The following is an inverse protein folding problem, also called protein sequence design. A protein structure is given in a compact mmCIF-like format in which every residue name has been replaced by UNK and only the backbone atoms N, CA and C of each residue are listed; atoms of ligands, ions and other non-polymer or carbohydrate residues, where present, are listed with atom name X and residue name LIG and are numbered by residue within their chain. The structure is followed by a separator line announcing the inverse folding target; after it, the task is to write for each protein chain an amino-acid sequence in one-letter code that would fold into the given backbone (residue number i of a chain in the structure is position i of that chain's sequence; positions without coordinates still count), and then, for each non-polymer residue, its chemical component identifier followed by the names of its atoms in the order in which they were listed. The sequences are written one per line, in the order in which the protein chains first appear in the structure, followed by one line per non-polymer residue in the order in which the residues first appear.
data_IF_982200359808
#
_entry.id   IF_982200359808
#
_cell.length_a   1.000
_cell.length_b   1.000
_cell.length_c   1.000
_cell.angle_alpha   90.00
_cell.angle_beta   90.00
_cell.angle_gamma   90.00
#
_symmetry.space_group_name_H-M   'P 1'
#
loop_
_entity.id
_entity.type
_entity.pdbx_description
1 polymer ?
#
# COMPACT_ATOMS: atom_id res chain seq x y z
N UNK A 1 -37.69 -1.11 -55.62
CA UNK A 1 -38.45 -1.85 -54.72
C UNK A 1 -37.41 -1.64 -53.13
N UNK A 2 -38.22 -0.42 -52.78
CA UNK A 2 -37.61 -0.04 -51.17
C UNK A 2 -38.24 -0.71 -50.43
N UNK A 3 -37.59 -2.04 -50.18
CA UNK A 3 -37.40 -2.57 -49.13
C UNK A 3 -37.97 -1.49 -47.65
N UNK A 4 -38.79 -1.34 -47.69
CA UNK A 4 -39.46 -0.92 -46.43
C UNK A 4 -39.75 -1.96 -45.13
N UNK A 5 -38.43 -1.77 -44.25
CA UNK A 5 -38.26 -2.89 -43.21
C UNK A 5 -39.00 -1.68 -42.08
N UNK A 6 -39.45 -2.55 -41.17
CA UNK A 6 -40.15 -1.84 -40.11
C UNK A 6 -38.55 -0.76 -39.32
N UNK A 7 -39.28 -0.13 -38.82
CA UNK A 7 -38.29 0.89 -37.81
C UNK A 7 -37.46 -0.48 -36.74
N UNK A 8 -38.36 -1.18 -36.03
CA UNK A 8 -37.68 -2.19 -35.34
C UNK A 8 -36.86 -3.10 -35.88
N UNK A 9 -37.28 -3.72 -36.93
CA UNK A 9 -36.29 -4.77 -37.35
C UNK A 9 -34.82 -3.92 -37.58
N UNK A 10 -35.15 -2.72 -38.32
CA UNK A 10 -33.74 -1.96 -38.28
C UNK A 10 -32.86 -1.23 -36.87
N UNK A 11 -33.90 -1.51 -35.93
CA UNK A 11 -33.32 -1.35 -34.54
C UNK A 11 -32.50 -2.79 -34.49
N UNK A 12 -33.11 -3.10 -34.89
CA UNK A 12 -32.57 -4.96 -33.77
C UNK A 12 -31.33 -5.24 -34.80
N UNK A 13 -31.00 -4.82 -35.85
CA UNK A 13 -29.33 -5.21 -36.95
C UNK A 13 -28.73 -3.87 -36.41
N UNK A 14 -28.79 -2.84 -35.91
CA UNK A 14 -28.13 -2.14 -35.46
C UNK A 14 -27.42 -2.22 -33.81
N UNK A 15 -28.27 -2.98 -33.12
CA UNK A 15 -27.83 -3.46 -31.94
C UNK A 15 -26.11 -3.73 -31.92
N UNK A 16 -25.70 -4.58 -33.10
CA UNK A 16 -24.22 -5.40 -32.65
C UNK A 16 -23.58 -4.11 -33.02
N UNK A 17 -23.72 -2.88 -33.66
CA UNK A 17 -23.10 -1.74 -34.05
C UNK A 17 -23.45 -0.63 -32.97
N UNK A 18 -24.06 -0.85 -31.99
CA UNK A 18 -24.53 0.04 -31.08
C UNK A 18 -23.67 -0.14 -30.03
N UNK A 19 -23.35 -1.67 -29.38
CA UNK A 19 -22.47 -2.52 -28.34
C UNK A 19 -21.06 -1.75 -28.76
N UNK A 20 -20.99 -2.12 -30.44
CA UNK A 20 -19.37 -1.80 -30.69
C UNK A 20 -19.12 -0.05 -30.47
N UNK A 21 -20.07 0.42 -30.72
CA UNK A 21 -19.28 2.20 -30.57
C UNK A 21 -19.74 2.05 -29.44
N UNK A 22 -20.16 1.84 -28.52
CA UNK A 22 -20.38 2.25 -26.79
C UNK A 22 -18.74 1.81 -26.56
N UNK A 23 -18.32 0.22 -26.92
CA UNK A 23 -16.96 -0.21 -26.58
C UNK A 23 -16.13 0.90 -27.26
N UNK A 24 -16.16 0.98 -28.35
CA UNK A 24 -14.98 2.36 -28.75
C UNK A 24 -15.17 3.33 -28.18
N UNK A 25 -16.33 4.07 -27.01
CA UNK A 25 -16.51 5.17 -26.56
C UNK A 25 -15.92 4.82 -25.35
N UNK A 26 -15.95 3.84 -24.55
CA UNK A 26 -15.53 3.04 -23.06
C UNK A 26 -14.05 3.22 -23.45
N UNK A 27 -13.32 2.74 -24.36
CA UNK A 27 -11.29 2.62 -24.93
C UNK A 27 -10.98 4.14 -25.25
N UNK A 28 -11.54 4.92 -25.18
CA UNK A 28 -11.69 6.36 -25.85
C UNK A 28 -11.78 7.10 -24.23
N UNK A 29 -11.66 6.45 -23.38
CA UNK A 29 -11.99 7.14 -21.47
C UNK A 29 -13.36 8.03 -21.57
N UNK A 30 -14.64 7.97 -22.58
CA UNK A 30 -16.19 8.54 -22.47
C UNK A 30 -17.14 7.37 -21.68
N UNK A 31 -16.23 7.02 -20.37
CA UNK A 31 -16.93 6.11 -19.66
C UNK A 31 -18.60 6.43 -19.30
N UNK A 32 -18.67 7.69 -19.17
CA UNK A 32 -20.36 7.97 -19.37
C UNK A 32 -21.27 7.53 -20.11
N UNK A 33 -20.81 8.19 -21.10
CA UNK A 33 -21.63 8.07 -22.06
C UNK A 33 -21.73 6.48 -22.75
N UNK A 34 -20.62 5.94 -22.20
CA UNK A 34 -20.12 4.25 -23.00
C UNK A 34 -21.94 3.44 -21.80
N UNK A 35 -21.21 4.46 -20.79
CA UNK A 35 -22.86 3.46 -19.62
C UNK A 35 -24.11 3.78 -19.68
N UNK A 36 -24.33 4.71 -20.24
CA UNK A 36 -25.50 4.62 -21.18
C UNK A 36 -25.81 4.48 -21.73
N UNK A 37 -24.99 4.42 -23.11
CA UNK A 37 -25.41 3.60 -23.80
C UNK A 37 -25.69 1.65 -23.68
N UNK A 38 -24.63 1.08 -22.93
CA UNK A 38 -24.98 -0.22 -22.71
C UNK A 38 -26.13 -0.25 -21.82
N UNK A 39 -26.38 0.52 -20.32
CA UNK A 39 -27.73 0.78 -20.15
C UNK A 39 -28.93 0.50 -20.92
N UNK A 40 -29.12 1.49 -21.85
CA UNK A 40 -30.27 1.72 -22.81
C UNK A 40 -30.49 0.44 -23.37
N UNK A 41 -29.45 -0.16 -24.04
CA UNK A 41 -29.30 -1.36 -24.93
C UNK A 41 -29.52 -2.85 -24.37
N UNK A 42 -29.30 -2.94 -22.74
CA UNK A 42 -29.79 -3.77 -21.81
C UNK A 42 -31.45 -3.27 -21.58
N UNK A 43 -31.80 -2.03 -21.32
CA UNK A 43 -33.01 -2.43 -21.24
C UNK A 43 -34.13 -2.42 -22.18
N UNK A 44 -33.65 -1.66 -23.48
CA UNK A 44 -34.61 -2.04 -24.29
C UNK A 44 -35.10 -3.24 -24.38
N UNK A 45 -33.87 -4.61 -24.93
CA UNK A 45 -34.21 -6.16 -24.82
C UNK A 45 -34.89 -6.62 -25.83
N UNK A 46 -34.36 -5.78 -26.88
CA UNK A 46 -34.99 -6.23 -28.14
C UNK A 46 -33.36 -6.85 -29.37
N UNK A 47 -32.44 -6.90 -28.46
CA UNK A 47 -30.53 -6.97 -29.27
C UNK A 47 -30.86 -8.80 -28.93
N UNK A 48 -30.03 -9.05 -30.15
CA UNK A 48 -29.90 -10.54 -29.78
C UNK A 48 -29.00 -10.76 -28.62
N UNK A 49 -29.28 -11.97 -27.71
CA UNK A 49 -28.84 -12.70 -26.39
C UNK A 49 -27.46 -12.33 -26.69
N UNK A 50 -26.49 -12.36 -27.50
CA UNK A 50 -25.09 -12.04 -27.53
C UNK A 50 -24.25 -10.63 -27.44
N UNK A 51 -25.49 -9.72 -28.17
CA UNK A 51 -24.87 -8.59 -27.96
C UNK A 51 -25.27 -7.91 -26.40
N UNK A 52 -27.03 -8.61 -25.89
CA UNK A 52 -26.69 -8.36 -24.45
C UNK A 52 -25.76 -8.60 -23.59
N UNK A 53 -25.56 -9.90 -23.52
CA UNK A 53 -24.24 -10.85 -22.79
C UNK A 53 -22.74 -9.47 -22.83
N UNK A 54 -22.05 -9.51 -24.22
CA UNK A 54 -21.07 -8.65 -24.29
C UNK A 54 -21.55 -7.18 -23.51
N UNK A 55 -22.58 -6.29 -23.59
CA UNK A 55 -22.74 -5.24 -23.23
C UNK A 55 -23.16 -5.20 -21.70
N UNK A 56 -23.62 -6.26 -21.03
CA UNK A 56 -23.74 -6.42 -19.76
C UNK A 56 -22.12 -6.93 -19.29
N UNK A 57 -21.32 -7.64 -19.89
CA UNK A 57 -19.88 -7.46 -19.35
C UNK A 57 -19.11 -6.60 -19.52
N UNK A 58 -19.36 -5.44 -20.12
CA UNK A 58 -18.76 -4.43 -20.40
C UNK A 58 -19.09 -3.28 -19.65
N UNK A 59 -20.70 -2.97 -19.40
CA UNK A 59 -21.20 -2.27 -18.43
C UNK A 59 -20.57 -2.29 -17.47
N UNK A 60 -20.69 -4.12 -16.83
CA UNK A 60 -19.83 -4.40 -15.55
C UNK A 60 -18.38 -3.85 -15.41
N UNK A 61 -17.66 -3.91 -16.37
CA UNK A 61 -16.36 -3.75 -16.32
C UNK A 61 -16.21 -2.31 -16.10
N UNK A 62 -17.18 -1.77 -16.23
CA UNK A 62 -16.72 0.04 -16.14
C UNK A 62 -17.46 0.39 -14.79
N UNK A 63 -18.48 -0.56 -14.44
CA UNK A 63 -18.81 0.11 -12.81
C UNK A 63 -17.69 -0.69 -11.65
N UNK A 64 -17.24 -2.18 -12.31
CA UNK A 64 -15.97 -2.54 -11.56
C UNK A 64 -16.59 -2.99 -9.53
N UNK A 65 -15.92 -2.93 -8.78
CA UNK A 65 -16.54 -2.95 -7.77
C UNK A 65 -17.69 -2.56 -7.16
N UNK A 66 -17.84 -1.56 -8.11
CA UNK A 66 -19.56 -1.01 -7.32
C UNK A 66 -20.69 -1.68 -7.56
N UNK A 67 -21.74 -1.60 -6.67
CA UNK A 67 -22.98 -2.79 -7.10
C UNK A 67 -22.34 -4.41 -7.53
N UNK A 68 -21.17 -5.15 -6.57
CA UNK A 68 -20.61 -6.43 -7.15
C UNK A 68 -22.26 -7.49 -7.07
N UNK A 69 -23.07 -6.96 -6.02
CA UNK A 69 -24.50 -7.86 -6.08
C UNK A 69 -25.22 -8.21 -7.59
N UNK A 70 -25.25 -6.50 -7.69
CA UNK A 70 -26.34 -6.10 -9.00
C UNK A 70 -25.32 -7.07 -10.25
N UNK A 71 -24.20 -6.67 -10.52
CA UNK A 71 -23.45 -7.08 -10.89
C UNK A 71 -23.41 -8.61 -11.46
N UNK A 72 -22.88 -9.29 -9.99
CA UNK A 72 -23.77 -10.83 -10.21
C UNK A 72 -24.70 -11.08 -11.02
N UNK A 73 -25.68 -10.69 -9.97
CA UNK A 73 -27.42 -10.70 -10.53
C UNK A 73 -27.24 -11.01 -11.95
N UNK A 74 -26.92 -9.51 -12.63
CA UNK A 74 -26.91 -9.87 -14.04
C UNK A 74 -26.14 -10.64 -15.01
N UNK A 75 -24.73 -11.25 -14.36
CA UNK A 75 -24.58 -11.94 -15.37
C UNK A 75 -24.87 -13.18 -14.84
N UNK A 76 -25.49 -13.76 -13.78
CA UNK A 76 -26.37 -15.29 -13.28
C UNK A 76 -28.18 -14.94 -14.15
N UNK A 77 -28.14 -13.93 -15.35
CA UNK A 77 -29.43 -13.97 -16.11
C UNK A 77 -28.85 -14.76 -17.44
N UNK A 78 -27.59 -14.89 -17.69
CA UNK A 78 -26.17 -14.91 -18.78
C UNK A 78 -26.28 -16.80 -18.31
N UNK A 79 -26.48 -17.30 -17.39
CA UNK A 79 -26.24 -18.66 -16.87
C UNK A 79 -27.06 -19.37 -17.54
N UNK A 80 -26.67 -20.91 -17.58
CA UNK A 80 -27.97 -21.87 -18.17
C UNK A 80 -28.70 -22.58 -16.73
N UNK A 81 -29.98 -22.48 -16.93
CA UNK A 81 -31.04 -22.61 -15.68
C UNK A 81 -30.83 -23.76 -14.81
N UNK A 82 -30.20 -25.16 -15.91
CA UNK A 82 -30.20 -26.34 -15.30
C UNK A 82 -29.28 -26.78 -14.48
N UNK A 83 -27.88 -25.70 -14.27
CA UNK A 83 -26.97 -26.08 -13.67
C UNK A 83 -26.85 -25.33 -12.42
N UNK A 84 -26.01 -26.37 -11.76
CA UNK A 84 -26.24 -25.30 -10.38
C UNK A 84 -24.73 -24.23 -10.70
N UNK A 85 -23.90 -24.93 -11.41
CA UNK A 85 -22.92 -23.88 -11.42
C UNK A 85 -22.80 -23.02 -12.73
N UNK A 86 -21.66 -21.91 -12.64
CA UNK A 86 -21.74 -21.23 -13.38
C UNK A 86 -21.20 -21.39 -14.83
N UNK A 87 -22.54 -21.55 -15.95
CA UNK A 87 -22.19 -22.09 -17.06
C UNK A 87 -22.73 -21.38 -17.93
N UNK A 88 -22.17 -21.03 -19.38
CA UNK A 88 -23.01 -19.75 -19.89
C UNK A 88 -24.07 -20.64 -20.36
N UNK A 89 -25.24 -20.29 -20.91
CA UNK A 89 -26.21 -20.70 -21.36
C UNK A 89 -26.11 -21.44 -23.11
N UNK A 90 -26.88 -22.65 -23.32
CA UNK A 90 -26.23 -23.66 -24.55
C UNK A 90 -26.36 -22.45 -25.83
N UNK A 91 -27.12 -21.98 -26.21
CA UNK A 91 -26.77 -20.34 -27.00
C UNK A 91 -26.11 -19.51 -27.30
N UNK A 92 -25.78 -18.93 -26.30
CA UNK A 92 -24.59 -17.57 -25.92
C UNK A 92 -23.62 -18.56 -26.07
N UNK A 93 -23.04 -20.08 -25.51
CA UNK A 93 -21.88 -20.46 -25.92
C UNK A 93 -21.54 -20.60 -27.40
N UNK A 94 -22.59 -21.03 -28.17
CA UNK A 94 -22.14 -21.44 -29.33
C UNK A 94 -21.89 -19.90 -30.08
N UNK A 95 -22.74 -19.04 -29.74
CA UNK A 95 -22.77 -17.62 -30.41
C UNK A 95 -21.15 -16.79 -30.48
N UNK A 96 -20.87 -16.70 -28.98
CA UNK A 96 -20.03 -15.79 -28.41
C UNK A 96 -18.34 -16.15 -28.64
N UNK A 97 -17.68 -15.27 -29.31
CA UNK A 97 -16.61 -15.40 -29.55
C UNK A 97 -15.03 -16.09 -28.04
N UNK A 98 -14.07 -16.92 -28.14
CA UNK A 98 -13.54 -17.25 -27.16
C UNK A 98 -13.15 -16.33 -26.15
N UNK A 99 -12.55 -15.42 -27.26
CA UNK A 99 -12.15 -13.87 -25.98
C UNK A 99 -13.40 -13.24 -24.93
N UNK A 100 -14.89 -13.32 -26.19
CA UNK A 100 -15.75 -12.68 -25.26
C UNK A 100 -16.05 -13.42 -23.67
N UNK A 101 -16.15 -15.37 -23.90
CA UNK A 101 -16.55 -15.82 -23.25
C UNK A 101 -15.23 -16.29 -21.99
N UNK A 102 -14.30 -15.53 -22.24
CA UNK A 102 -13.00 -15.92 -21.37
C UNK A 102 -13.68 -14.15 -20.54
N UNK A 103 -13.66 -13.47 -21.08
CA UNK A 103 -13.69 -11.62 -20.58
C UNK A 103 -15.21 -12.15 -19.80
N UNK A 104 -16.20 -12.63 -19.58
CA UNK A 104 -17.44 -13.29 -19.04
C UNK A 104 -16.92 -13.87 -18.03
N UNK A 105 -16.55 -15.00 -17.68
CA UNK A 105 -15.88 -16.01 -17.05
C UNK A 105 -15.00 -15.30 -16.00
N UNK A 106 -13.86 -14.02 -16.35
CA UNK A 106 -12.72 -13.77 -16.12
C UNK A 106 -13.75 -12.46 -14.73
N UNK A 107 -14.58 -11.91 -15.24
CA UNK A 107 -15.27 -10.91 -15.04
C UNK A 107 -16.17 -11.37 -13.70
N UNK A 108 -16.88 -12.51 -13.86
CA UNK A 108 -17.54 -13.28 -12.93
C UNK A 108 -16.77 -13.62 -11.69
N UNK A 109 -15.35 -14.20 -12.03
CA UNK A 109 -14.49 -14.76 -10.68
C UNK A 109 -14.35 -13.46 -10.40
N UNK A 110 -13.60 -12.23 -10.48
CA UNK A 110 -13.18 -10.88 -10.00
C UNK A 110 -14.76 -10.48 -9.12
N UNK A 111 -15.53 -10.43 -9.85
CA UNK A 111 -16.64 -10.07 -8.60
C UNK A 111 -17.09 -11.31 -7.72
N UNK A 112 -16.70 -12.10 -7.98
CA UNK A 112 -17.07 -13.37 -6.98
C UNK A 112 -15.86 -13.52 -5.84
N UNK A 113 -14.75 -12.91 -6.15
CA UNK A 113 -13.61 -12.14 -5.17
C UNK A 113 -13.74 -11.36 -4.57
N UNK A 114 -14.12 -10.25 -5.03
CA UNK A 114 -14.95 -8.76 -4.23
C UNK A 114 -16.23 -8.91 -3.24
N UNK A 115 -16.63 -9.81 -3.61
CA UNK A 115 -17.99 -10.18 -2.62
C UNK A 115 -17.75 -11.26 -1.95
N UNK A 116 -16.28 -11.82 -1.79
CA UNK A 116 -15.55 -12.77 -1.04
C UNK A 116 -16.63 -14.21 -0.30
N UNK A 117 -17.17 -14.69 -2.07
CA UNK A 117 -17.34 -15.79 -2.44
C UNK A 117 -17.03 -16.63 -2.87
N UNK A 118 -15.40 -17.05 -1.73
CA UNK A 118 -14.50 -17.70 -2.36
C UNK A 118 -14.62 -19.21 -2.84
N UNK A 119 -15.75 -19.84 -2.39
CA UNK A 119 -16.27 -21.09 -2.61
C UNK A 119 -16.41 -21.32 -4.04
N UNK A 120 -17.36 -20.37 -4.26
CA UNK A 120 -18.07 -20.22 -6.30
C UNK A 120 -16.67 -19.76 -6.92
N UNK A 121 -16.00 -18.89 -6.45
CA UNK A 121 -14.66 -18.65 -7.27
C UNK A 121 -13.53 -19.66 -7.17
N UNK A 122 -13.68 -20.59 -6.66
CA UNK A 122 -12.48 -21.80 -6.77
C UNK A 122 -12.90 -22.89 -7.65
N UNK A 123 -14.10 -22.98 -8.03
CA UNK A 123 -15.24 -24.16 -8.48
C UNK A 123 -14.97 -23.52 -10.06
N UNK A 124 -15.32 -21.94 -10.22
CA UNK A 124 -15.26 -21.27 -11.51
C UNK A 124 -13.79 -21.85 -11.91
N UNK A 125 -13.18 -21.05 -11.55
CA UNK A 125 -11.59 -21.20 -11.78
C UNK A 125 -10.53 -22.38 -11.85
N UNK A 126 -11.00 -23.84 -11.17
CA UNK A 126 -10.66 -24.53 -11.64
C UNK A 126 -10.96 -25.00 -12.82
N UNK A 127 -12.21 -24.82 -13.36
CA UNK A 127 -12.29 -24.93 -14.85
C UNK A 127 -11.89 -24.23 -16.14
N UNK A 128 -11.46 -23.10 -15.81
CA UNK A 128 -10.72 -21.96 -16.83
C UNK A 128 -10.00 -22.39 -17.34
N UNK A 129 -8.61 -23.15 -16.68
CA UNK A 129 -7.35 -23.58 -17.47
C UNK A 129 -7.45 -24.77 -18.67
N UNK A 130 -8.82 -25.75 -18.18
CA UNK A 130 -8.85 -26.69 -19.73
C UNK A 130 -10.34 -25.47 -20.48
N UNK A 131 -10.87 -24.77 -20.02
CA UNK A 131 -11.69 -23.62 -21.80
C UNK A 131 -10.59 -22.62 -22.02
N UNK A 132 -10.02 -22.57 -21.69
CA UNK A 132 -8.69 -21.61 -22.04
C UNK A 132 -7.41 -21.57 -21.82
N UNK A 133 -6.63 -22.64 -22.01
CA UNK A 133 -5.97 -23.33 -22.07
C UNK A 133 -4.57 -22.75 -22.47
N UNK A 134 -4.50 -21.72 -23.47
CA UNK A 134 -3.22 -20.83 -23.97
C UNK A 134 -3.66 -19.49 -23.31
N UNK A 135 -4.68 -19.01 -22.50
CA UNK A 135 -4.43 -17.78 -22.03
C UNK A 135 -3.76 -17.71 -20.66
N UNK A 136 -3.17 -16.48 -20.10
CA UNK A 136 -2.56 -16.39 -18.72
C UNK A 136 -3.50 -15.82 -17.72
N UNK A 137 -5.00 -15.39 -18.14
CA UNK A 137 -5.88 -15.24 -16.94
C UNK A 137 -5.98 -15.85 -16.66
N UNK A 138 -6.63 -17.29 -16.96
CA UNK A 138 -7.25 -18.28 -15.90
C UNK A 138 -6.16 -18.45 -14.70
N UNK A 139 -4.54 -18.69 -15.11
CA UNK A 139 -3.62 -18.76 -14.02
C UNK A 139 -3.52 -17.69 -12.85
N UNK A 140 -3.59 -16.17 -13.82
CA UNK A 140 -3.62 -14.73 -12.73
C UNK A 140 -4.77 -15.32 -11.90
N UNK A 141 -5.68 -15.46 -11.96
CA UNK A 141 -7.25 -15.87 -11.48
C UNK A 141 -7.21 -16.70 -10.29
N UNK A 142 -6.69 -17.77 -10.68
CA UNK A 142 -5.75 -19.48 -9.56
C UNK A 142 -5.14 -18.45 -8.53
N UNK A 143 -4.02 -17.59 -8.96
CA UNK A 143 -3.55 -16.94 -7.87
C UNK A 143 -4.18 -15.73 -7.25
N UNK A 144 -4.30 -15.31 -7.61
CA UNK A 144 -5.83 -14.07 -7.43
C UNK A 144 -6.33 -14.40 -5.91
N UNK A 145 -7.29 -15.89 -6.03
CA UNK A 145 -8.17 -16.28 -5.24
C UNK A 145 -7.33 -16.91 -4.38
N UNK A 146 -5.99 -17.54 -4.44
CA UNK A 146 -4.59 -18.44 -3.81
C UNK A 146 -4.41 -17.07 -2.98
N UNK A 147 -3.95 -15.83 -3.44
CA UNK A 147 -3.71 -14.85 -2.12
C UNK A 147 -4.79 -14.13 -1.47
N UNK A 148 -6.00 -14.48 -1.67
CA UNK A 148 -7.12 -14.40 -1.15
C UNK A 148 -7.22 -15.10 0.00
N UNK A 149 -6.81 -16.14 0.00
CA UNK A 149 -7.20 -17.62 0.81
C UNK A 149 -5.77 -17.30 1.96
N UNK A 150 -5.09 -16.42 1.78
CA UNK A 150 -3.85 -16.19 2.16
C UNK A 150 -2.97 -17.40 2.07
N UNK A 151 -2.67 -18.31 0.79
CA UNK A 151 -2.02 -18.80 0.52
C UNK A 151 -1.11 -18.70 -0.78
N UNK A 152 0.09 -17.22 -0.02
CA UNK A 152 0.80 -17.02 -1.64
C UNK A 152 1.80 -18.15 -1.83
N UNK A 153 1.99 -18.96 -1.22
CA UNK A 153 3.16 -19.60 -1.59
C UNK A 153 3.28 -20.75 -2.76
N UNK A 154 1.44 -21.01 -2.64
CA UNK A 154 0.44 -21.88 -3.68
C UNK A 154 0.93 -21.17 -5.19
N UNK A 155 0.38 -20.07 -4.97
CA UNK A 155 0.33 -19.08 -6.02
C UNK A 155 1.60 -18.68 -6.87
N UNK A 156 2.58 -18.74 -5.88
CA UNK A 156 3.96 -18.61 -6.78
C UNK A 156 4.15 -19.83 -7.11
N UNK A 157 3.94 -20.92 -6.67
CA UNK A 157 4.18 -22.18 -7.21
C UNK A 157 3.28 -22.38 -8.50
N UNK A 158 2.19 -22.15 -8.63
CA UNK A 158 1.46 -22.21 -9.86
C UNK A 158 1.76 -20.97 -11.20
N UNK A 159 2.13 -20.10 -10.79
CA UNK A 159 2.77 -19.22 -11.70
C UNK A 159 3.73 -19.51 -12.12
N UNK A 160 4.78 -19.57 -11.66
CA UNK A 160 6.10 -20.84 -11.79
C UNK A 160 6.04 -21.67 -12.78
N UNK A 161 5.02 -22.75 -12.66
CA UNK A 161 5.06 -23.95 -13.86
C UNK A 161 3.89 -23.61 -14.47
N UNK A 162 3.27 -22.64 -14.59
CA UNK A 162 3.17 -21.90 -15.92
C UNK A 162 3.65 -20.75 -16.98
N UNK A 163 4.55 -20.35 -16.26
CA UNK A 163 5.85 -19.82 -16.86
C UNK A 163 6.85 -20.80 -17.49
N UNK A 164 6.83 -21.93 -17.02
CA UNK A 164 7.83 -23.09 -17.22
C UNK A 164 7.05 -23.44 -18.69
N UNK A 165 5.80 -23.66 -18.49
CA UNK A 165 5.19 -24.06 -19.52
C UNK A 165 5.35 -23.37 -21.12
N UNK A 166 4.57 -22.48 -20.57
CA UNK A 166 4.56 -21.16 -21.77
C UNK A 166 5.84 -20.09 -21.69
N UNK A 167 6.68 -20.38 -21.79
CA UNK A 167 8.31 -19.02 -21.91
C UNK A 167 7.72 -17.71 -22.60
N UNK A 168 6.90 -17.51 -23.59
CA UNK A 168 6.55 -16.51 -24.91
C UNK A 168 5.28 -15.80 -23.69
N UNK A 169 4.63 -16.41 -23.19
CA UNK A 169 3.64 -15.58 -22.30
C UNK A 169 4.18 -14.97 -20.51
N UNK A 170 5.45 -15.82 -20.63
CA UNK A 170 6.06 -15.69 -18.95
C UNK A 170 6.10 -14.27 -18.05
N UNK A 171 6.27 -13.30 -19.40
CA UNK A 171 6.68 -11.99 -18.48
C UNK A 171 5.53 -11.49 -17.55
N UNK A 172 4.26 -11.85 -18.30
CA UNK A 172 3.11 -11.07 -17.12
C UNK A 172 3.16 -11.77 -16.28
N UNK A 173 3.26 -13.09 -16.36
CA UNK A 173 3.36 -14.25 -15.12
C UNK A 173 4.73 -13.69 -13.92
N UNK A 174 5.39 -13.64 -14.34
CA UNK A 174 6.91 -13.35 -13.80
C UNK A 174 6.58 -11.84 -12.85
N UNK A 175 6.19 -11.35 -13.63
CA UNK A 175 5.43 -9.73 -12.80
C UNK A 175 4.47 -10.33 -11.98
N UNK A 176 3.71 -11.03 -12.26
CA UNK A 176 2.68 -11.10 -11.29
C UNK A 176 3.16 -12.30 -9.80
N UNK A 177 3.85 -13.15 -10.21
CA UNK A 177 4.76 -14.00 -9.29
C UNK A 177 5.58 -13.04 -7.97
N UNK A 178 6.62 -11.77 -8.86
CA UNK A 178 7.11 -10.82 -8.28
C UNK A 178 6.39 -9.87 -7.06
N UNK A 179 5.27 -9.54 -7.50
CA UNK A 179 3.95 -8.78 -6.55
C UNK A 179 3.51 -9.62 -5.73
N UNK A 180 3.17 -10.62 -5.82
CA UNK A 180 2.46 -11.43 -5.06
C UNK A 180 3.37 -12.23 -3.99
N UNK A 181 5.53 -12.57 -4.35
CA UNK A 181 6.51 -12.74 -3.39
C UNK A 181 6.43 -11.62 -2.20
N UNK A 182 6.61 -10.19 -3.21
CA UNK A 182 6.86 -9.23 -2.10
C UNK A 182 5.82 -9.08 -1.37
N UNK A 183 4.41 -9.03 -1.80
CA UNK A 183 3.44 -8.66 -0.78
C UNK A 183 3.22 -9.57 0.60
N UNK A 184 3.60 -10.82 -0.18
CA UNK A 184 3.90 -12.17 1.05
C UNK A 184 5.32 -12.19 2.03
N UNK A 185 5.82 -10.83 1.96
CA UNK A 185 7.52 -11.11 2.28
C UNK A 185 8.01 -11.98 2.05
N UNK A 186 8.32 -12.37 0.76
CA UNK A 186 9.69 -13.03 -0.25
C UNK A 186 10.50 -12.59 -0.82
N UNK A 187 11.26 -12.00 -0.61
CA UNK A 187 12.07 -10.73 -1.25
C UNK A 187 13.01 -11.45 -2.11
N UNK A 188 13.10 -12.78 -2.02
CA UNK A 188 14.40 -13.54 -2.39
C UNK A 188 13.02 -14.27 -3.86
N UNK A 189 12.16 -14.55 -3.69
CA UNK A 189 11.29 -15.20 -4.54
C UNK A 189 11.02 -14.28 -5.80
N UNK A 190 10.66 -12.68 -4.92
CA UNK A 190 10.54 -11.63 -5.86
C UNK A 190 11.70 -11.22 -6.88
N UNK A 191 12.50 -11.16 -6.11
CA UNK A 191 13.75 -10.69 -7.03
C UNK A 191 14.04 -11.79 -8.23
N UNK A 192 14.19 -13.00 -7.89
CA UNK A 192 14.13 -13.80 -8.80
C UNK A 192 13.30 -14.08 -9.57
N UNK A 193 11.85 -13.82 -9.65
CA UNK A 193 10.84 -13.71 -10.68
C UNK A 193 11.50 -12.62 -11.57
N UNK A 194 11.91 -11.52 -10.99
CA UNK A 194 11.83 -10.00 -11.54
C UNK A 194 13.42 -10.42 -12.61
N UNK A 195 14.41 -11.14 -12.32
CA UNK A 195 15.67 -11.27 -13.30
C UNK A 195 15.12 -12.03 -14.19
N UNK A 196 14.37 -12.92 -14.23
CA UNK A 196 13.88 -14.00 -15.40
C UNK A 196 13.12 -13.03 -16.65
N UNK A 197 13.25 -12.04 -16.67
CA UNK A 197 12.58 -11.06 -17.60
C UNK A 197 13.55 -10.21 -18.31
N UNK A 198 13.79 -10.72 -19.42
CA UNK A 198 15.40 -10.22 -19.91
C UNK A 198 14.77 -8.62 -20.60
N UNK A 199 13.75 -8.10 -21.23
CA UNK A 199 13.76 -6.95 -21.75
C UNK A 199 13.99 -5.74 -20.39
N UNK A 200 13.56 -6.28 -19.53
CA UNK A 200 13.37 -5.07 -18.18
C UNK A 200 14.72 -4.98 -17.17
N UNK A 201 15.65 -6.04 -16.91
CA UNK A 201 16.25 -6.16 -16.35
C UNK A 201 17.35 -5.06 -16.22
N UNK A 202 18.21 -4.55 -16.91
CA UNK A 202 18.83 -3.43 -16.60
C UNK A 202 17.95 -1.87 -16.33
N UNK A 203 16.77 -2.20 -16.91
CA UNK A 203 16.02 -0.63 -16.54
C UNK A 203 16.21 -0.08 -15.26
N UNK A 204 16.63 1.30 -14.95
CA UNK A 204 16.72 1.64 -13.93
C UNK A 204 15.65 1.06 -12.08
N UNK A 205 14.82 1.70 -12.91
CA UNK A 205 13.42 0.87 -11.93
C UNK A 205 13.27 -0.88 -11.59
N UNK A 206 14.08 -1.43 -12.87
CA UNK A 206 14.03 -2.63 -12.35
C UNK A 206 14.89 -3.09 -11.46
N UNK A 207 16.60 -1.70 -11.59
CA UNK A 207 17.48 -2.68 -11.15
C UNK A 207 17.69 -2.07 -9.63
N UNK A 208 16.72 -1.19 -9.47
CA UNK A 208 16.43 -0.70 -8.13
C UNK A 208 15.58 -1.37 -7.09
N UNK A 209 14.46 -2.06 -7.85
CA UNK A 209 13.65 -3.16 -7.39
C UNK A 209 14.50 -4.36 -6.84
N UNK A 210 15.00 -4.95 -7.67
CA UNK A 210 15.77 -6.07 -7.57
C UNK A 210 17.03 -5.26 -6.22
N UNK A 211 17.59 -4.76 -6.62
CA UNK A 211 18.57 -4.40 -5.54
C UNK A 211 18.16 -4.05 -4.38
N UNK A 212 16.71 -3.25 -4.54
CA UNK A 212 16.24 -3.19 -2.58
C UNK A 212 15.05 -5.07 -2.25
N UNK A 213 15.03 -5.31 -2.60
CA UNK A 213 14.37 -6.38 -2.67
C UNK A 213 15.50 -7.64 -2.59
N UNK A 214 16.86 -8.01 -2.50
CA UNK A 214 18.24 -8.56 -2.34
C UNK A 214 18.37 -8.10 -0.98
N UNK A 215 19.06 -6.74 -1.01
CA UNK A 215 19.17 -5.85 0.43
C UNK A 215 18.09 -6.77 1.32
N UNK A 216 16.81 -6.59 1.50
CA UNK A 216 15.33 -6.91 2.27
C UNK A 216 16.33 -8.57 2.57
N UNK A 217 16.34 -9.26 1.67
CA UNK A 217 16.48 -10.82 1.53
C UNK A 217 17.72 -10.88 2.40
N UNK A 218 19.07 -9.88 2.89
CA UNK A 218 20.15 -10.05 3.27
C UNK A 218 21.26 -10.65 2.67
N UNK A 219 20.83 -10.80 0.46
CA UNK A 219 21.90 -10.77 -0.37
C UNK A 219 22.18 -10.01 -0.81
N UNK A 220 23.58 -8.67 0.33
CA UNK A 220 24.04 -7.84 -0.37
C UNK A 220 25.47 -8.02 -1.65
N UNK A 221 25.66 -9.59 -1.93
CA UNK A 221 26.38 -9.78 -2.61
C UNK A 221 25.60 -10.03 -4.25
N UNK A 222 24.30 -10.66 -4.01
CA UNK A 222 23.76 -10.64 -4.90
C UNK A 222 23.11 -9.48 -5.11
N UNK A 223 22.85 -8.23 -4.50
CA UNK A 223 22.98 -7.35 -5.05
C UNK A 223 23.24 -6.23 -5.53
N UNK A 224 24.51 -5.96 -5.24
CA UNK A 224 26.39 -5.75 -5.72
C UNK A 224 26.12 -6.05 -7.02
N UNK A 225 26.10 -7.53 -7.68
CA UNK A 225 26.55 -8.16 -9.01
C UNK A 225 24.87 -7.57 -9.26
N UNK A 226 24.00 -7.09 -9.72
CA UNK A 226 22.95 -6.60 -9.85
C UNK A 226 23.51 -5.22 -10.63
N UNK A 227 23.26 -4.49 -9.58
CA UNK A 227 24.66 -2.97 -10.35
C UNK A 227 25.47 -3.17 -11.26
N UNK A 228 26.46 -4.57 -10.73
CA UNK A 228 27.60 -4.49 -11.43
C UNK A 228 27.29 -4.97 -13.02
N UNK A 229 26.19 -5.87 -12.86
CA UNK A 229 25.56 -6.51 -14.12
C UNK A 229 25.07 -5.30 -14.67
N UNK A 230 24.29 -3.84 -14.60
CA UNK A 230 23.63 -2.91 -14.94
C UNK A 230 24.59 -1.81 -15.75
N UNK A 231 25.62 -1.87 -14.80
CA UNK A 231 26.63 -0.79 -15.26
C UNK A 231 27.45 -1.85 -16.24
N UNK A 232 27.97 -2.60 -16.37
CA UNK A 232 28.41 -3.09 -17.74
C UNK A 232 27.67 -3.21 -18.90
N UNK A 233 25.92 -3.13 -19.03
CA UNK A 233 25.29 -3.56 -19.44
C UNK A 233 25.08 -1.74 -20.32
N UNK A 234 24.47 -0.80 -19.56
CA UNK A 234 24.85 0.71 -20.02
C UNK A 234 25.78 1.35 -20.22
N UNK A 235 27.09 0.47 -19.95
CA UNK A 235 28.45 0.85 -20.50
C UNK A 235 28.24 0.65 -22.31
N UNK A 236 27.73 -0.54 -22.69
CA UNK A 236 27.67 -0.98 -23.84
C UNK A 236 26.33 -0.50 -24.78
N UNK A 237 25.75 0.06 -24.15
CA UNK A 237 24.04 0.47 -24.47
C UNK A 237 24.22 1.93 -25.39
N UNK A 238 24.52 1.51 -26.42
CA UNK A 238 24.39 2.98 -27.48
C UNK A 238 23.06 3.74 -27.23
N UNK A 239 22.52 4.93 -26.56
CA UNK A 239 21.21 5.15 -26.16
C UNK A 239 21.59 6.87 -25.55
N UNK A 240 20.91 7.23 -26.62
CA UNK A 240 21.08 8.71 -26.23
C UNK A 240 20.62 9.24 -24.69
N UNK A 241 19.70 8.31 -23.85
CA UNK A 241 19.27 8.87 -22.63
C UNK A 241 20.04 7.90 -21.73
N UNK A 242 21.65 7.69 -22.43
CA UNK A 242 21.99 6.55 -21.17
C UNK A 242 22.54 7.21 -19.92
N UNK A 243 21.96 6.36 -18.80
CA UNK A 243 21.97 6.43 -17.72
C UNK A 243 22.88 6.55 -16.98
N UNK A 244 23.68 5.67 -17.50
CA UNK A 244 25.21 4.54 -16.80
C UNK A 244 25.73 5.62 -15.57
N UNK A 245 25.76 6.96 -15.48
CA UNK A 245 26.67 7.68 -14.38
C UNK A 245 25.64 7.58 -13.10
N UNK A 246 24.31 7.84 -13.69
CA UNK A 246 23.35 7.68 -12.02
C UNK A 246 23.36 6.32 -11.77
N UNK A 247 23.67 5.24 -12.25
CA UNK A 247 23.75 3.66 -12.09
C UNK A 247 25.42 3.72 -11.75
N UNK A 248 25.99 3.90 -11.91
CA UNK A 248 27.46 4.43 -11.23
C UNK A 248 27.53 5.07 -9.90
N UNK A 249 27.21 6.20 -9.40
CA UNK A 249 26.67 6.71 -8.79
C UNK A 249 25.96 6.07 -7.42
N UNK A 250 24.94 5.10 -7.96
CA UNK A 250 24.05 4.71 -6.73
C UNK A 250 24.33 3.58 -6.54
N UNK A 251 25.60 2.69 -7.51
CA UNK A 251 26.47 1.67 -7.34
C UNK A 251 27.48 2.30 -5.96
N UNK A 252 28.00 2.92 -6.10
CA UNK A 252 29.34 3.85 -5.25
C UNK A 252 28.57 3.72 -3.76
N UNK A 253 27.52 3.97 -4.30
CA UNK A 253 26.32 5.13 -2.84
C UNK A 253 26.12 3.79 -2.16
N UNK A 254 25.84 2.72 -2.23
CA UNK A 254 25.34 1.10 -2.09
C UNK A 254 26.36 0.64 -1.79
N UNK A 255 27.62 0.59 -2.39
CA UNK A 255 28.88 0.09 -1.84
C UNK A 255 29.53 0.47 -0.70
N UNK A 256 29.23 1.84 -0.39
CA UNK A 256 29.51 2.64 0.58
C UNK A 256 28.87 1.90 1.85
N UNK A 257 27.65 2.05 1.57
CA UNK A 257 26.44 2.10 3.16
C UNK A 257 26.86 0.62 3.05
N UNK A 258 27.45 -0.85 2.64
CA UNK A 258 27.34 -1.55 2.85
C UNK A 258 29.15 -2.04 3.46
N UNK A 259 29.81 -1.19 3.47
CA UNK A 259 30.99 -1.01 4.03
C UNK A 259 32.41 -1.67 2.50
N UNK A 260 32.06 -1.76 1.38
CA UNK A 260 32.96 -2.03 0.41
C UNK A 260 33.48 -0.93 -0.11
N UNK A 261 34.25 -0.48 1.09
CA UNK A 261 35.08 1.41 0.57
C UNK A 261 35.80 1.24 -0.64
N UNK A 262 36.97 0.11 -0.64
CA UNK A 262 37.40 0.31 -1.87
C UNK A 262 36.76 0.09 -2.85
N UNK A 263 35.92 -0.66 -3.06
CA UNK A 263 35.49 -0.78 -4.43
C UNK A 263 34.06 0.72 -4.83
N UNK A 264 33.84 1.51 -3.83
CA UNK A 264 33.10 2.21 -4.17
C UNK A 264 33.94 3.58 -4.21
N UNK A 265 35.01 3.57 -3.62
CA UNK A 265 35.97 4.49 -4.60
C UNK A 265 36.06 4.79 -5.96
N UNK A 266 36.89 3.48 -6.22
CA UNK A 266 36.87 3.25 -7.41
C UNK A 266 36.03 3.35 -8.62
N UNK A 267 34.53 2.96 -8.26
CA UNK A 267 33.62 4.06 -9.12
C UNK A 267 33.60 5.08 -8.82
N UNK A 268 33.64 5.75 -7.78
CA UNK A 268 33.74 7.36 -7.94
C UNK A 268 34.53 8.28 -8.26
N UNK A 269 36.03 7.17 -8.27
CA UNK A 269 37.06 7.93 -9.08
C UNK A 269 36.79 7.81 -11.11
N UNK A 270 36.27 6.48 -11.30
CA UNK A 270 35.47 6.59 -12.55
C UNK A 270 34.55 8.04 -13.04
N UNK A 271 33.77 7.76 -12.02
CA UNK A 271 32.44 8.48 -12.39
C UNK A 271 32.77 10.16 -12.41
N UNK A 272 34.00 10.73 -11.54
CA UNK A 272 34.48 12.34 -11.92
C UNK A 272 35.64 12.55 -13.01
N UNK A 273 36.22 11.25 -13.21
CA UNK A 273 36.89 11.28 -14.94
C UNK A 273 36.23 11.26 -16.04
N UNK A 274 34.34 10.86 -15.75
CA UNK A 274 33.81 11.20 -16.88
C UNK A 274 33.01 12.54 -17.01
N UNK A 275 32.30 12.96 -15.99
CA UNK A 275 31.93 13.87 -15.88
C UNK A 275 32.29 14.90 -14.73
N UNK A 276 32.95 14.81 -14.50
CA UNK A 276 33.41 16.41 -13.35
C UNK A 276 32.51 16.48 -12.57
N UNK A 277 31.19 15.67 -12.04
CA UNK A 277 30.32 15.65 -11.70
C UNK A 277 30.57 16.34 -10.09
N UNK A 278 30.29 17.64 -9.41
CA UNK A 278 30.25 17.79 -7.87
C UNK A 278 29.79 16.83 -6.53
N UNK A 279 28.62 16.24 -7.16
CA UNK A 279 28.26 14.79 -6.15
C UNK A 279 29.22 13.76 -6.07
N UNK A 280 29.23 13.31 -7.63
CA UNK A 280 30.62 11.92 -7.69
C UNK A 280 31.74 12.61 -6.72
N UNK A 281 32.34 13.75 -7.23
CA UNK A 281 33.64 14.64 -6.30
C UNK A 281 32.96 14.41 -4.53
N UNK A 282 32.25 15.08 -3.99
CA UNK A 282 32.14 14.94 -2.60
C UNK A 282 32.04 13.31 -2.26
N UNK A 283 31.24 12.33 -3.39
CA UNK A 283 31.16 11.16 -2.80
C UNK A 283 32.73 10.72 -2.80
N UNK A 284 33.37 10.34 -3.93
CA UNK A 284 35.19 10.42 -3.70
C UNK A 284 35.34 10.66 -2.41
N UNK A 285 35.72 12.06 -2.22
CA UNK A 285 36.22 12.61 -0.85
C UNK A 285 36.00 11.82 0.01
N UNK A 286 34.11 11.53 0.62
CA UNK A 286 33.91 11.32 1.85
C UNK A 286 34.56 9.30 1.89
N UNK A 287 34.63 9.01 0.59
CA UNK A 287 34.70 7.34 0.56
C UNK A 287 36.60 6.93 0.79
N UNK A 288 37.39 8.22 0.03
CA UNK A 288 38.77 8.04 0.24
C UNK A 288 39.63 8.80 1.50
N UNK A 289 38.63 9.54 2.45
CA UNK A 289 39.10 10.07 3.60
C UNK A 289 38.60 8.93 4.72
N UNK A 290 38.14 7.81 4.29
CA UNK A 290 37.85 6.40 5.09
C UNK A 290 39.17 5.58 5.27
N UNK A 291 39.93 5.59 3.82
CA UNK A 291 40.63 4.72 3.31
C UNK A 291 42.22 5.52 3.59
N UNK A 292 42.19 6.46 2.85
CA UNK A 292 43.91 7.56 2.80
C UNK A 292 43.20 8.69 2.72
N UNK A 293 43.61 9.69 3.92
CA UNK A 293 43.53 11.24 4.09
C UNK A 293 44.27 11.98 3.38
N UNK A 294 45.59 11.51 3.16
CA UNK A 294 46.24 12.49 1.99
C UNK A 294 45.51 12.59 0.73
N UNK A 295 45.22 11.38 0.45
CA UNK A 295 44.27 11.30 -1.18
C UNK A 295 43.01 12.15 -0.99
N UNK A 296 42.42 12.00 -0.05
CA UNK A 296 41.26 12.72 -0.02
C UNK A 296 41.56 14.85 0.04
N UNK A 297 42.63 14.87 0.46
CA UNK A 297 42.62 16.36 1.05
C UNK A 297 43.14 16.39 -0.92
N UNK A 298 43.80 15.37 -1.51
CA UNK A 298 43.82 15.70 -3.05
C UNK A 298 42.67 15.96 -3.67
N UNK A 299 41.53 15.36 -3.67
CA UNK A 299 40.34 15.73 -4.37
C UNK A 299 39.41 16.94 -3.55
N UNK A 300 40.15 16.74 -2.64
CA UNK A 300 39.20 18.24 -1.58
C UNK A 300 39.31 19.42 -2.17
N UNK A 301 40.98 19.23 -2.77
CA UNK A 301 41.27 20.75 -3.52
C UNK A 301 40.47 21.04 -4.85
N UNK A 302 39.99 20.43 -5.73
CA UNK A 302 39.19 20.09 -6.57
C UNK A 302 37.54 20.69 -6.50
N UNK A 303 37.39 20.83 -5.00
CA UNK A 303 35.69 21.21 -5.19
C UNK A 303 36.02 22.71 -4.98
N UNK A 304 34.47 23.24 -5.38
CA UNK A 304 34.62 24.81 -5.12
C UNK A 304 34.52 25.37 -4.09
N UNK A 305 35.08 26.40 -3.81
CA UNK A 305 35.20 27.04 -2.42
C UNK A 305 33.62 27.81 -2.52
N UNK A 306 33.32 27.62 -1.48
CA UNK A 306 31.98 28.28 -0.79
C UNK A 306 31.51 29.67 -0.92
N UNK A 307 31.26 30.40 -2.01
CA UNK A 307 31.84 31.81 -1.97
C UNK A 307 30.57 32.54 -0.62
N UNK A 308 31.53 33.63 -0.09
CA UNK A 308 31.00 33.88 1.49
C UNK A 308 31.26 33.22 2.48
N UNK A 309 32.25 32.37 2.81
CA UNK A 309 32.74 32.25 3.68
C UNK A 309 34.20 32.37 4.34
N UNK A 310 34.61 33.61 3.98
CA UNK A 310 36.05 34.30 4.59
C UNK A 310 35.54 35.23 5.61
N UNK A 311 35.64 34.24 7.11
CA UNK A 311 35.75 35.03 7.99
C UNK A 311 34.84 34.02 9.68
N UNK A 312 34.37 32.76 8.93
CA UNK A 312 33.98 31.30 10.09
C UNK A 312 35.27 31.10 10.09
N UNK A 313 35.54 30.73 11.44
CA UNK A 313 36.64 30.20 12.21
C UNK A 313 35.86 28.35 12.38
N UNK A 314 36.40 28.23 11.48
CA UNK A 314 36.09 26.38 11.36
C UNK A 314 36.70 25.93 12.87
N UNK A 315 37.65 25.81 13.08
CA UNK A 315 37.79 25.21 14.33
C UNK A 315 37.18 25.47 15.71
N UNK A 316 36.56 26.93 15.69
CA UNK A 316 36.03 27.64 16.76
C UNK A 316 34.38 26.55 16.62
N UNK A 317 34.42 26.41 15.37
CA UNK A 317 32.91 26.03 15.48
C UNK A 317 32.93 24.45 15.78
N UNK A 318 33.80 23.74 15.36
CA UNK A 318 33.65 22.64 15.92
C UNK A 318 34.10 22.23 17.44
N UNK A 319 34.70 23.40 17.97
CA UNK A 319 35.10 22.72 19.12
C UNK A 319 33.31 23.14 20.05
N UNK A 320 33.07 23.92 19.52
CA UNK A 320 31.49 24.47 19.61
C UNK A 320 30.77 23.01 19.88
N UNK A 321 30.56 22.44 21.26
CA UNK A 321 29.56 21.19 21.15
C UNK A 321 27.61 21.65 20.96
N UNK A 322 27.17 22.40 20.26
CA UNK A 322 25.94 22.55 20.01
C UNK A 322 25.83 23.88 19.31
N UNK A 323 25.26 24.12 18.48
CA UNK A 323 24.66 25.00 17.62
C UNK A 323 23.70 25.80 18.88
N UNK A 324 24.40 27.10 19.35
CA UNK A 324 23.22 27.86 20.06
C UNK A 324 23.15 28.83 18.08
N UNK A 325 21.65 29.08 17.86
CA UNK A 325 21.46 29.90 16.64
C UNK A 325 21.72 31.08 17.62
N UNK A 326 22.91 32.27 16.42
CA UNK A 326 22.84 33.00 17.08
C UNK A 326 22.29 33.79 16.21
N UNK A 327 21.02 34.43 16.98
CA UNK A 327 20.08 35.14 16.31
C UNK A 327 20.57 36.52 15.77
N UNK A 328 21.49 36.31 14.58
CA UNK A 328 21.86 37.46 13.70
C UNK A 328 21.24 38.75 13.84
N UNK A 329 22.36 40.25 14.61
CA UNK A 329 21.50 41.17 14.33
C UNK A 329 22.08 42.09 12.76
N UNK A 330 20.72 42.59 12.37
CA UNK A 330 21.04 43.83 11.26
C UNK A 330 22.77 44.37 11.12
N UNK A 331 23.57 43.71 9.84
CA UNK A 331 24.07 44.67 9.62
C UNK A 331 23.52 46.40 9.08
N UNK A 332 23.84 47.04 10.24
CA UNK A 332 23.95 48.65 9.79
C UNK A 332 25.47 49.05 8.96
N UNK A 333 25.51 49.15 7.70
CA UNK A 333 26.48 49.89 7.77
C UNK A 333 27.09 51.23 8.01
N UNK A 334 28.13 51.42 8.76
CA UNK A 334 28.55 52.70 9.12
C UNK A 334 30.33 52.33 9.36
N UNK A 335 30.73 53.02 8.18
CA UNK A 335 32.35 53.15 8.30
C UNK A 335 32.74 53.88 9.18
N UNK A 336 34.16 54.03 10.28
CA UNK A 336 35.32 54.53 9.86
C UNK A 336 35.54 54.86 11.62
N UNK A 337 37.19 54.10 11.86
CA UNK A 337 37.93 54.53 12.52
C UNK A 337 38.11 55.96 13.51
N UNK A 338 38.12 55.77 14.87
CA UNK A 338 39.23 56.71 15.43
C UNK A 338 39.42 56.04 16.38
N UNK A 339 40.80 56.58 17.50
CA UNK A 339 41.94 56.01 18.52
C UNK A 339 40.96 55.84 19.76
N UNK A 340 41.19 55.24 20.91
CA UNK A 340 40.78 55.84 21.98
C UNK A 340 41.42 54.76 22.98
N UNK A 341 42.21 54.51 23.92
CA UNK A 341 42.09 53.75 24.79
C UNK A 341 41.21 54.39 26.17
N UNK A 342 40.64 53.13 26.43
CA UNK A 342 40.11 53.20 28.00
C UNK A 342 39.67 51.84 28.71
N UNK A 343 41.04 51.32 29.67
CA UNK A 343 40.10 50.14 30.57
C UNK A 343 38.76 50.18 31.26
N UNK A 344 37.59 49.71 30.86
CA UNK A 344 36.59 49.50 31.20
C UNK A 344 35.93 48.33 32.21
N UNK A 345 36.17 48.50 33.13
CA UNK A 345 35.73 47.06 34.38
C UNK A 345 34.75 46.19 33.73
N UNK A 346 34.52 44.85 33.46
CA UNK A 346 34.02 43.75 33.43
C UNK A 346 32.34 44.05 34.69
N UNK A 347 31.31 44.80 34.23
CA UNK A 347 30.17 44.73 34.66
C UNK A 347 29.94 43.62 35.33
N UNK A 348 29.82 42.54 36.42
CA UNK A 348 29.37 41.19 36.49
C UNK A 348 28.12 41.32 36.52
N UNK A 349 27.28 40.61 35.56
CA UNK A 349 25.66 40.36 35.54
C UNK A 349 24.87 39.73 36.84
N UNK A 350 24.50 40.53 37.60
CA UNK A 350 23.81 39.95 38.90
C UNK A 350 22.25 38.92 38.21
N UNK A 351 22.74 37.62 38.85
CA UNK A 351 21.92 36.61 38.61
C UNK A 351 20.84 36.77 39.46
N UNK A 352 19.34 36.65 39.01
CA UNK A 352 18.43 36.62 39.30
C UNK A 352 17.69 35.60 40.06
N UNK A 353 17.37 36.11 41.73
CA UNK A 353 16.69 34.97 42.15
C UNK A 353 15.78 33.98 41.72
N UNK A 354 15.47 32.68 41.59
CA UNK A 354 14.67 31.45 41.42
C UNK A 354 13.17 32.06 41.62
N UNK A 355 12.22 32.17 41.12
CA UNK A 355 10.85 32.38 41.28
C UNK A 355 10.47 31.19 41.86
N UNK A 356 9.90 31.19 42.32
CA UNK A 356 9.16 29.85 43.86
C UNK A 356 8.03 30.05 43.36
N UNK A 357 6.93 28.50 43.40
CA UNK A 357 5.73 28.44 43.20
C UNK A 357 4.49 29.46 43.88
N UNK A 358 3.89 29.37 42.87
CA UNK A 358 3.25 30.69 44.04
C UNK A 358 2.54 29.89 45.11
N UNK A 359 2.35 30.79 46.65
CA UNK A 359 2.31 30.21 47.78
C UNK A 359 3.47 29.35 48.77
N UNK A 360 4.77 29.18 48.18
CA UNK A 360 6.08 28.86 48.56
C UNK A 360 7.08 30.02 49.52
N UNK A 361 6.90 29.49 51.26
CA UNK A 361 7.72 30.60 52.03
C UNK A 361 8.32 29.84 52.29
N UNK A 362 10.35 30.39 52.13
CA UNK A 362 11.38 29.41 52.21
C UNK A 362 12.02 29.33 54.07
N UNK A 363 11.14 30.01 55.00
CA UNK A 363 11.38 29.85 55.79
C UNK A 363 10.32 28.82 56.57
N UNK A 364 9.17 28.37 56.16
CA UNK A 364 9.01 27.04 56.76
C UNK A 364 7.76 26.55 55.15
N UNK A 365 8.94 25.70 54.70
CA UNK A 365 8.27 24.39 53.66
C UNK A 365 6.60 23.84 53.90
N UNK A 366 5.94 24.37 53.59
CA UNK A 366 4.51 23.57 53.85
C UNK A 366 4.66 22.84 53.35
N UNK A 367 3.87 21.66 53.65
CA UNK A 367 3.59 19.82 53.51
C UNK A 367 4.03 20.07 51.96
N UNK A 368 5.04 18.56 51.57
CA UNK A 368 5.35 18.80 50.16
C UNK A 368 4.18 18.06 49.17
N UNK A 369 4.32 18.76 48.05
CA UNK A 369 3.61 18.96 46.89
C UNK A 369 2.89 17.36 47.13
N UNK A 370 1.61 17.25 46.81
CA UNK A 370 1.01 15.79 46.97
C UNK A 370 1.55 15.02 45.98
N UNK A 371 1.60 13.90 46.51
CA UNK A 371 2.63 12.59 45.63
C UNK A 371 1.40 12.18 44.83
N UNK A 372 0.39 12.58 44.80
CA UNK A 372 -0.88 11.91 43.34
C UNK A 372 -0.63 13.35 42.12
N UNK A 373 -0.42 13.86 42.51
CA UNK A 373 -0.26 15.47 41.50
C UNK A 373 0.16 15.05 40.09
N UNK A 374 1.32 13.72 40.19
CA UNK A 374 1.27 13.26 38.91
C UNK A 374 0.51 12.60 37.89
N UNK A 375 -0.50 11.74 38.97
CA UNK A 375 -1.11 10.98 38.17
C UNK A 375 -2.40 11.91 37.96
N UNK A 376 -2.79 10.91 36.42
CA UNK A 376 -4.18 11.25 36.00
C UNK A 376 -5.30 11.30 36.69
N UNK A 377 -6.23 12.68 37.22
CA UNK A 377 -7.19 13.14 37.99
C UNK A 377 -8.34 12.09 38.51
N UNK A 378 -8.56 10.71 37.65
CA UNK A 378 -9.43 10.44 37.93
C UNK A 378 -8.69 8.75 39.05
N UNK A 379 -7.57 9.07 38.81
CA UNK A 379 -6.59 7.91 40.02
C UNK A 379 -6.30 8.60 40.87
N UNK A 380 -6.38 9.68 41.29
CA UNK A 380 -5.93 10.16 42.61
C UNK A 380 -7.08 10.03 43.66
N UNK A 381 -6.53 9.80 45.02
CA UNK A 381 -7.34 9.40 46.45
C UNK A 381 -8.26 10.63 46.36
N UNK A 382 -8.41 11.91 45.97
CA UNK A 382 -9.36 12.36 46.16
C UNK A 382 -10.52 12.72 44.94
N UNK A 383 -10.27 11.90 43.74
CA UNK A 383 -11.21 11.88 43.01
C UNK A 383 -12.77 11.86 43.24
N UNK A 384 -13.63 12.34 43.76
CA UNK A 384 -15.41 11.48 43.41
C UNK A 384 -15.49 12.00 42.67
N UNK A 385 -16.45 10.92 41.73
CA UNK A 385 -17.46 10.60 40.40
C UNK A 385 -18.21 11.17 40.58
N UNK A 386 -18.91 11.76 39.65
CA UNK A 386 -20.53 12.15 40.11
C UNK A 386 -21.08 11.03 39.70
N UNK A 387 -22.77 10.96 40.66
CA UNK A 387 -23.34 9.79 40.69
C UNK A 387 -24.00 9.32 39.38
N UNK A 388 -23.08 9.66 38.05
CA UNK A 388 -23.96 8.99 36.70
C UNK A 388 -22.95 8.38 36.12
N UNK A 389 -21.66 8.35 36.47
CA UNK A 389 -20.41 8.01 35.77
C UNK A 389 -19.92 6.33 36.57
N UNK A 390 -20.29 5.70 37.07
CA UNK A 390 -19.51 4.59 37.87
C UNK A 390 -19.48 3.30 37.48
N UNK A 391 -20.03 3.22 35.97
CA UNK A 391 -20.15 2.20 35.17
C UNK A 391 -18.96 2.42 34.00
N UNK A 392 -18.41 3.89 33.91
CA UNK A 392 -17.20 4.23 33.01
C UNK A 392 -15.67 3.88 33.97
N UNK A 393 -15.85 4.39 35.45
CA UNK A 393 -14.62 4.53 36.14
C UNK A 393 -13.76 3.05 36.34
N UNK A 394 -14.83 1.80 36.23
CA UNK A 394 -13.90 0.13 36.10
C UNK A 394 -13.84 -0.29 34.99
N UNK A 395 -14.38 0.19 33.58
CA UNK A 395 -14.07 -0.62 32.41
C UNK A 395 -12.93 -0.04 31.52
N UNK A 396 -11.69 0.83 32.00
CA UNK A 396 -10.93 1.81 31.19
C UNK A 396 -9.15 1.29 31.90
N UNK A 397 -9.04 0.39 32.76
CA UNK A 397 -7.61 0.13 32.96
C UNK A 397 -6.88 -0.20 32.07
N UNK A 398 -5.36 -0.11 31.88
CA UNK A 398 -4.51 -0.06 31.37
C UNK A 398 -4.64 -1.96 30.65
N UNK A 399 -4.95 -2.01 29.42
CA UNK A 399 -4.44 -3.61 28.80
C UNK A 399 -4.08 -4.66 29.51
N UNK A 400 -4.18 -5.82 30.33
CA UNK A 400 -4.08 -6.42 31.10
C UNK A 400 -3.87 -6.70 32.02
N UNK A 401 -4.87 -6.07 32.99
CA UNK A 401 -4.64 -6.62 34.48
C UNK A 401 -6.29 -7.05 34.29
N UNK A 402 -5.78 -9.06 34.89
CA UNK A 402 -6.95 -9.73 35.07
C UNK A 402 -7.51 -9.15 37.05
N UNK A 403 -8.62 -9.14 37.21
CA UNK A 403 -9.14 -8.69 38.55
C UNK A 403 -9.82 -9.70 39.36
N UNK A 404 -8.85 -10.12 40.39
CA UNK A 404 -8.98 -11.62 41.35
C UNK A 404 -10.59 -11.28 42.14
N UNK A 405 -11.51 -11.36 41.95
CA UNK A 405 -12.29 -11.26 43.17
C UNK A 405 -11.89 -12.55 44.61
N UNK A 406 -12.05 -11.66 45.65
CA UNK A 406 -11.73 -12.20 46.86
C UNK A 406 -13.39 -12.16 47.34
N UNK A 407 -14.14 -13.65 47.64
CA UNK A 407 -15.24 -13.47 48.54
C UNK A 407 -14.61 -14.60 49.51
N UNK A 408 -14.48 -13.94 50.81
CA UNK A 408 -14.58 -14.47 52.10
C UNK A 408 -15.54 -15.42 53.17
N UNK A 409 -15.51 -16.71 52.81
CA UNK A 409 -16.08 -17.70 53.73
C UNK A 409 -17.57 -17.57 53.85
N UNK A 410 -17.92 -18.79 54.22
CA UNK A 410 -18.92 -19.10 54.96
C UNK A 410 -19.81 -20.42 54.95
N UNK A 411 -19.28 -21.36 55.93
CA UNK A 411 -19.40 -23.23 55.92
C UNK A 411 -20.08 -23.58 55.60
N UNK A 412 -20.36 -24.82 54.90
CA UNK A 412 -20.95 -26.11 55.31
C UNK A 412 -20.49 -26.94 54.51
N UNK A 413 -20.24 -28.04 55.44
CA UNK A 413 -19.77 -29.54 54.41
C UNK A 413 -21.31 -30.46 54.37
N UNK A 414 -21.01 -31.32 52.79
CA UNK A 414 -21.21 -32.57 52.95
C UNK A 414 -21.78 -32.59 51.53
N UNK A 415 -20.38 -33.51 50.84
CA UNK A 415 -20.72 -34.98 50.31
C UNK A 415 -21.66 -35.72 49.52
N UNK A 416 -20.72 -36.46 48.55
CA UNK A 416 -20.94 -37.91 48.15
C UNK A 416 -22.08 -37.96 46.57
N UNK A 417 -21.59 -37.81 45.19
CA UNK A 417 -21.47 -38.70 44.36
C UNK A 417 -22.64 -39.10 43.69
N UNK A 418 -22.68 -39.77 42.05
CA UNK A 418 -23.38 -39.03 40.92
C UNK A 418 -23.82 -40.31 40.46
N UNK A 419 -24.88 -40.30 39.84
CA UNK A 419 -25.31 -41.30 38.54
C UNK A 419 -25.99 -40.42 37.92
N UNK A 420 -26.18 -40.26 36.54
CA UNK A 420 -26.52 -41.15 35.50
C UNK A 420 -27.95 -41.45 34.88
N UNK A 421 -28.32 -40.69 33.73
CA UNK A 421 -28.73 -41.32 32.87
C UNK A 421 -30.13 -40.38 32.19
N UNK A 422 -29.60 -39.82 30.44
CA UNK A 422 -30.21 -40.52 29.69
C UNK A 422 -31.57 -40.15 29.80
N UNK A 423 -32.28 -39.81 28.95
CA UNK A 423 -32.78 -40.08 27.56
C UNK A 423 -33.74 -39.45 27.44
N UNK A 424 -33.94 -38.49 25.46
CA UNK A 424 -35.10 -38.45 25.02
C UNK A 424 -36.46 -37.85 25.29
N UNK A 425 -37.05 -36.24 24.63
CA UNK A 425 -37.01 -36.86 23.26
C UNK A 425 -38.16 -36.14 22.95
N UNK A 426 -38.41 -35.23 21.97
CA UNK A 426 -39.30 -34.98 20.61
C UNK A 426 -40.80 -34.22 21.47
N UNK A 427 -40.74 -32.80 20.55
CA UNK A 427 -41.91 -32.95 19.81
C UNK A 427 -42.83 -31.80 20.54
N UNK A 428 -43.47 -30.71 20.26
CA UNK A 428 -44.70 -30.16 19.18
C UNK A 428 -45.27 -28.90 19.80
N UNK A 429 -45.62 -27.96 18.58
CA UNK A 429 -46.44 -27.12 18.12
C UNK A 429 -46.99 -26.15 19.15
N UNK A 430 -46.09 -24.71 18.50
CA UNK A 430 -47.40 -24.29 17.58
C UNK A 430 -48.66 -23.12 18.40
N UNK A 431 -48.75 -21.95 18.07
CA UNK A 431 -49.85 -21.29 17.88
C UNK A 431 -49.69 -19.80 18.60
N UNK A 432 -49.38 -19.05 18.06
CA UNK A 432 -50.36 -18.20 17.06
C UNK A 432 -50.89 -17.69 18.54
N UNK A 433 -51.19 -15.82 18.81
CA UNK A 433 -51.09 -14.55 18.36
C UNK A 433 -51.04 -13.47 19.20
N UNK A 434 -50.91 -12.52 18.77
CA UNK A 434 -51.99 -10.94 18.68
C UNK A 434 -50.67 -9.68 18.33
N UNK A 435 -51.18 -8.94 17.47
CA UNK A 435 -50.95 -7.66 17.15
C UNK A 435 -51.59 -6.46 18.46
N UNK A 436 -50.95 -6.03 18.78
CA UNK A 436 -51.22 -4.29 18.81
C UNK A 436 -50.34 -3.36 18.33
N UNK A 437 -50.46 -2.72 17.53
CA UNK A 437 -50.26 -0.95 17.45
C UNK A 437 -51.24 -0.26 18.00
N UNK A 438 -50.94 0.67 18.49
CA UNK A 438 -51.27 2.46 17.88
C UNK A 438 -50.41 2.98 17.23
N UNK A 439 -50.95 3.94 16.34
CA UNK A 439 -50.32 5.20 15.35
C UNK A 439 -50.59 6.33 16.16
N UNK A 440 -49.52 7.54 16.18
CA UNK A 440 -50.15 8.76 16.12
C UNK A 440 -48.80 9.53 15.39
N UNK A 441 -49.57 10.73 14.25
CA UNK A 441 -49.27 11.06 13.40
C UNK A 441 -48.78 12.71 14.62
N UNK A 442 -47.82 13.41 13.93
CA UNK A 442 -47.71 15.25 13.80
C UNK A 442 -46.16 15.52 13.86
N UNK A 443 -45.86 16.33 12.99
CA UNK A 443 -46.03 17.55 12.60
C UNK A 443 -45.00 18.47 11.75
N UNK A 444 -45.20 18.86 10.25
CA UNK A 444 -44.29 19.97 9.89
C UNK A 444 -43.65 20.95 10.54
N UNK A 445 -42.59 21.41 10.37
CA UNK A 445 -41.68 22.71 10.58
C UNK A 445 -40.86 23.13 9.74
N UNK A 446 -40.79 24.18 8.85
CA UNK A 446 -40.23 24.96 8.06
C UNK A 446 -39.51 25.85 9.08
N UNK A 447 -37.82 26.22 8.45
CA UNK A 447 -37.36 27.44 9.11
C UNK A 447 -36.60 28.05 7.64
N UNK A 448 -36.89 29.09 7.06
CA UNK A 448 -36.17 29.81 6.35
C UNK A 448 -34.74 30.19 7.10
N UNK A 449 -33.73 29.97 6.35
CA UNK A 449 -32.97 31.31 5.78
C UNK A 449 -32.14 30.87 4.76
#
# INVERSE_FOLDING_TARGET
MDDNFPDDEIEIELFPIAVQLAYVQQLLGRKQDAMEAYTDIIKRDLADESSIAVAVNNLISLKGPKDVSDSLRKLDRLKEKETQNFELARGLDLKLLAKQKEAIYSNRVLLLLHANKLDQARELVSRLPEMFPESVVPVLLQAALLVRENKAGRAEEILAQFAGKFPDKSKIVFLARAQVAAAAGHPHIAADSLAKIPDIQHMPATVATLVSLKERAGDIDGAAAVLDSAIKWWSNAMTEDNKLNTIIQEAASFKLRHGKEEDAARLYEDLVKSQGNIEALVGLVTTVARLDVNKAELYEKKLKTLPGLKGIDVDSVERTSGVKQVDAPHVAVTETQEEGKNKAKAKKKRKRKPRYPKGFDPAKPGPPPDPERWLPKRERSSYRPKRKDKRAAQVRGSQGAVVREKHDAAASINNSNPKSNQATGSKGAAAVSEQTKPSSKSSKKKSRN
#
